data_IF_056312213330
#
_entry.id   IF_056312213330
#
_cell.length_a   1.000
_cell.length_b   1.000
_cell.length_c   1.000
_cell.angle_alpha   90.00
_cell.angle_beta   90.00
_cell.angle_gamma   90.00
#
_symmetry.space_group_name_H-M   'P 1'
#
loop_
_entity.id
_entity.type
_entity.pdbx_description
1 polymer ?
#
# COMPACT_ATOMS: atom_id res chain seq x y z
N UNK A 1 9.99 -15.12 3.71
CA UNK A 1 8.38 -14.47 4.73
C UNK A 1 8.34 -13.20 4.02
N UNK A 2 7.07 -12.88 3.49
CA UNK A 2 6.19 -11.41 3.29
C UNK A 2 6.23 -10.97 4.13
N UNK A 3 6.51 -9.68 4.26
CA UNK A 3 5.91 -8.50 5.18
C UNK A 3 4.18 -8.13 4.06
N UNK A 4 4.17 -7.44 5.15
CA UNK A 4 3.02 -6.16 4.94
C UNK A 4 3.21 -4.71 4.69
N UNK A 5 3.24 -4.01 3.11
CA UNK A 5 3.35 -3.00 3.27
C UNK A 5 2.04 -2.61 2.77
N UNK A 6 1.97 -1.22 2.84
CA UNK A 6 0.89 0.41 2.58
C UNK A 6 1.67 1.12 1.13
N UNK A 7 0.67 1.23 0.28
CA UNK A 7 0.85 2.40 -0.89
C UNK A 7 -0.15 3.10 -1.00
N UNK A 8 0.31 4.16 -0.82
CA UNK A 8 -0.79 5.61 -1.05
C UNK A 8 -0.31 5.93 -3.21
N UNK A 9 -1.53 5.34 -3.56
CA UNK A 9 -1.47 5.29 -4.67
C UNK A 9 -2.29 6.47 -5.13
N UNK A 10 -2.01 7.44 -6.63
CA UNK A 10 -3.29 7.87 -6.67
C UNK A 10 -3.16 8.49 -8.19
N UNK A 11 -4.62 8.30 -8.74
CA UNK A 11 -5.33 8.42 -9.80
C UNK A 11 -5.76 9.42 -10.26
N UNK A 12 -6.06 9.73 -11.63
CA UNK A 12 -6.12 11.23 -12.39
C UNK A 12 -7.72 11.56 -12.14
N UNK A 13 -8.64 10.70 -10.76
CA UNK A 13 -9.92 11.33 -10.50
C UNK A 13 -9.14 11.50 -9.44
N UNK A 14 -8.35 11.08 -8.16
CA UNK A 14 -8.16 11.69 -7.18
C UNK A 14 -7.31 10.29 -6.26
N UNK A 15 -7.39 10.71 -4.70
CA UNK A 15 -6.45 9.35 -3.87
C UNK A 15 -7.77 8.54 -4.93
N UNK A 16 -6.54 7.18 -4.60
CA UNK A 16 -6.78 5.97 -3.84
C UNK A 16 -7.37 5.74 -3.05
N UNK A 17 -8.43 4.61 -2.58
CA UNK A 17 -8.42 3.87 -1.18
C UNK A 17 -7.00 3.69 -1.05
N UNK A 18 -6.82 2.97 0.51
CA UNK A 18 -5.63 2.59 1.06
C UNK A 18 -5.41 0.93 -0.03
N UNK A 19 -4.49 1.05 -0.16
CA UNK A 19 -3.42 -0.33 -0.89
C UNK A 19 -2.55 -0.75 -0.01
N UNK A 20 -2.71 -2.19 0.22
CA UNK A 20 -1.82 -2.78 0.98
C UNK A 20 -1.18 -4.00 -0.16
N UNK A 21 -0.26 -4.22 -0.02
CA UNK A 21 0.49 -5.45 -0.77
C UNK A 21 1.63 -5.91 0.06
N UNK A 22 1.54 -7.56 -0.01
CA UNK A 22 2.56 -8.56 0.50
C UNK A 22 3.22 -8.74 0.09
N UNK A 23 4.89 -8.41 0.18
CA UNK A 23 6.19 -9.07 -0.85
C UNK A 23 7.71 -9.10 0.35
N UNK A 24 9.02 -9.18 -0.38
CA UNK A 24 9.93 -9.14 0.02
C UNK A 24 10.20 -8.03 1.06
N UNK A 25 10.12 -7.01 0.44
CA UNK A 25 10.69 -5.62 0.28
C UNK A 25 9.93 -4.25 -0.29
N UNK A 26 10.15 -3.22 -0.19
CA UNK A 26 9.36 -2.07 0.09
C UNK A 26 9.55 -1.63 -1.89
N UNK A 27 10.78 -1.78 -2.39
CA UNK A 27 10.91 -2.15 -3.48
C UNK A 27 10.36 -3.14 -4.05
N UNK A 28 10.15 -4.28 -4.14
CA UNK A 28 9.63 -4.93 -4.73
C UNK A 28 7.71 -4.95 -4.57
N UNK A 29 7.54 -4.27 -3.45
CA UNK A 29 5.96 -3.55 -3.13
C UNK A 29 5.60 -2.98 -3.87
N UNK A 30 6.49 -1.65 -4.36
CA UNK A 30 6.25 -0.77 -5.05
C UNK A 30 6.27 -1.22 -6.50
N UNK A 31 6.66 -2.02 -7.10
CA UNK A 31 6.50 -3.26 -8.66
C UNK A 31 5.06 -3.95 -8.56
N UNK A 32 5.34 -4.26 -7.60
CA UNK A 32 3.66 -5.07 -7.40
C UNK A 32 2.81 -3.85 -7.69
N UNK A 33 2.49 -3.28 -7.11
CA UNK A 33 1.51 -2.10 -6.90
C UNK A 33 1.48 -1.10 -8.19
N UNK A 34 2.42 -0.61 -9.07
CA UNK A 34 2.95 -0.39 -9.91
C UNK A 34 2.01 -1.16 -11.07
N UNK A 35 2.55 -2.74 -11.32
CA UNK A 35 1.98 -3.48 -12.27
C UNK A 35 0.65 -3.80 -11.96
N UNK A 36 -0.30 -3.61 -10.62
CA UNK A 36 -1.39 -3.44 -10.87
C UNK A 36 -2.47 -2.44 -11.11
N UNK A 37 -1.62 -1.09 -11.04
CA UNK A 37 -2.24 0.33 -11.18
C UNK A 37 -1.31 1.28 -12.22
N UNK A 38 -0.95 0.28 -13.50
CA UNK A 38 -0.33 0.91 -14.71
C UNK A 38 -0.75 2.40 -15.39
N UNK A 39 -1.92 2.98 -14.50
CA UNK A 39 -2.16 4.02 -14.77
C UNK A 39 -2.06 4.99 -14.03
N UNK A 40 -1.76 5.14 -12.96
CA UNK A 40 -1.70 5.40 -11.38
C UNK A 40 -0.38 5.91 -11.39
N UNK A 41 -0.49 6.59 -10.20
CA UNK A 41 1.02 7.12 -9.82
C UNK A 41 1.33 6.67 -8.24
N UNK A 42 2.17 5.80 -7.41
CA UNK A 42 2.65 5.32 -6.59
C UNK A 42 2.85 6.53 -5.51
N UNK A 43 2.22 7.35 -4.74
CA UNK A 43 3.15 8.68 -3.88
C UNK A 43 4.13 7.96 -3.00
N UNK A 44 4.01 7.03 -2.05
CA UNK A 44 4.35 6.32 -1.23
C UNK A 44 4.26 4.67 -0.99
N UNK A 45 5.31 4.07 -0.71
CA UNK A 45 5.44 2.63 0.14
C UNK A 45 6.05 2.99 1.13
N UNK A 46 5.20 2.26 2.40
CA UNK A 46 5.61 2.26 3.73
C UNK A 46 5.43 1.27 4.24
N UNK A 47 6.18 0.83 5.71
CA UNK A 47 5.73 -0.12 6.56
C UNK A 47 4.45 0.11 7.13
N UNK A 48 3.07 -0.79 7.55
CA UNK A 48 2.15 -0.65 8.15
C UNK A 48 2.28 0.14 9.54
N UNK A 49 3.44 -0.24 10.49
CA UNK A 49 3.60 0.80 11.33
C UNK A 49 2.85 -0.11 12.33
N UNK A 50 1.71 1.01 12.72
CA UNK A 50 0.50 1.03 14.15
C UNK A 50 -0.63 0.98 12.75
N UNK A 51 -0.38 0.65 11.76
CA UNK A 51 -2.01 0.27 11.09
C UNK A 51 -2.35 -1.09 11.34
N UNK A 52 -3.22 -1.19 11.97
CA UNK A 52 -3.77 -2.72 12.32
C UNK A 52 -5.46 -2.43 12.11
N UNK A 53 -5.56 -3.51 10.80
CA UNK A 53 -6.54 -3.31 10.22
C UNK A 53 -7.40 -4.87 10.14
N UNK A 54 -8.42 -5.33 11.09
CA UNK A 54 -8.76 -6.80 10.82
C UNK A 54 -9.32 -7.46 8.71
N UNK A 55 -9.24 -6.44 8.17
CA UNK A 55 -9.35 -6.46 6.69
C UNK A 55 -8.45 -7.47 6.17
N UNK A 56 -8.86 -8.54 5.57
CA UNK A 56 -7.84 -8.78 4.30
C UNK A 56 -6.73 -8.21 3.91
N UNK A 57 -5.60 -8.75 4.21
CA UNK A 57 -4.30 -8.13 2.97
C UNK A 57 -3.44 -9.08 2.34
N UNK A 58 -4.42 -10.30 2.87
CA UNK A 58 -3.64 -11.73 1.53
C UNK A 58 -2.78 -12.17 2.00
N UNK A 59 -2.39 -13.27 1.65
CA UNK A 59 -1.33 -14.14 2.11
C UNK A 59 -0.04 -14.52 1.38
N UNK A 60 -0.02 -14.09 0.33
CA UNK A 60 0.62 -14.55 -0.66
C UNK A 60 1.73 -13.04 -1.31
N UNK A 61 2.66 -13.26 -1.77
CA UNK A 61 3.74 -12.36 -2.49
C UNK A 61 3.05 -12.17 -3.39
N UNK A 62 2.74 -10.86 -3.94
CA UNK A 62 2.24 -9.75 -4.29
C UNK A 62 0.87 -9.94 -4.33
N UNK A 63 0.63 -9.91 -3.47
CA UNK A 63 -1.05 -9.99 -3.28
C UNK A 63 -1.53 -8.53 -3.24
N UNK A 64 -2.02 -7.84 -3.98
CA UNK A 64 -2.82 -6.08 -3.87
C UNK A 64 -3.74 -6.22 -3.18
N UNK A 65 -4.40 -5.48 -2.23
CA UNK A 65 -5.38 -5.40 -1.96
C UNK A 65 -5.85 -4.23 -1.71
N UNK A 66 -6.89 -3.32 -1.90
CA UNK A 66 -7.87 -2.17 -1.88
C UNK A 66 -8.04 -2.37 -0.74
N UNK A 67 -8.80 -1.37 0.38
CA UNK A 67 -9.16 -1.23 1.69
C UNK A 67 -10.66 -0.08 1.34
N UNK A 68 -11.31 0.04 0.67
CA UNK A 68 -12.07 0.99 0.83
C UNK A 68 -12.94 1.83 1.78
N UNK A 69 -13.14 2.49 2.18
CA UNK A 69 -13.19 3.92 3.30
C UNK A 69 -12.28 3.49 3.72
N UNK A 70 -10.97 3.21 3.97
CA UNK A 70 -9.74 3.36 4.41
C UNK A 70 -8.89 4.59 3.85
N UNK A 71 -8.92 5.94 4.61
CA UNK A 71 -7.97 6.46 3.44
C UNK A 71 -5.99 6.44 4.06
N UNK A 72 -5.48 6.63 3.38
CA UNK A 72 -4.13 6.54 3.56
C UNK A 72 -3.85 7.29 4.56
N UNK A 73 -2.66 6.77 5.62
CA UNK A 73 -2.42 7.78 6.81
C UNK A 73 -0.80 7.39 6.50
N UNK A 74 0.13 8.94 6.80
CA UNK A 74 1.58 8.23 7.05
C UNK A 74 1.93 7.88 8.03
N UNK A 75 2.56 7.20 8.08
CA UNK A 75 3.18 6.67 9.86
C UNK A 75 3.52 7.97 10.82
N UNK A 76 3.18 7.86 11.69
CA UNK A 76 3.68 8.62 12.68
C UNK A 76 5.19 8.91 12.73
N UNK A 77 5.47 9.78 11.98
CA UNK A 77 7.12 9.61 11.80
C UNK A 77 7.55 10.53 10.59
N UNK A 78 7.79 11.83 10.48
CA UNK A 78 7.82 12.62 9.86
C UNK A 78 7.41 14.11 9.18
N UNK A 79 7.35 14.62 11.14
CA UNK A 79 7.23 16.28 11.23
C UNK A 79 8.00 16.44 12.56
N UNK A 80 9.39 16.34 12.29
CA UNK A 80 10.30 17.30 13.11
C UNK A 80 11.47 18.04 12.29
#
# INVERSE_FOLDING_TARGET
MTQLFIAQVRSAAGPRPLVTVRTASEGEARLFVEAQYPEDTVEAVVEPGDWVSDEDTGSEPGDVREHPGVTWQPPAGGAA
#
